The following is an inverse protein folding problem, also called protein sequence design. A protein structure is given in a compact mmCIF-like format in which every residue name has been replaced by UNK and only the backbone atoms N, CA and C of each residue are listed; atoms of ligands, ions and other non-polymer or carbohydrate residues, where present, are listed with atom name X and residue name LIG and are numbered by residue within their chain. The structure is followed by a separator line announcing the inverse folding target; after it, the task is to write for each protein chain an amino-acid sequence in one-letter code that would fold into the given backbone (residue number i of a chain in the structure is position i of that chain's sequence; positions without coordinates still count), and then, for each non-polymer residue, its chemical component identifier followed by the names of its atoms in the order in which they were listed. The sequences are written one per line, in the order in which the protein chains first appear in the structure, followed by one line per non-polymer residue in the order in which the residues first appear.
data_IF_357756176523
#
_entry.id   IF_357756176523
#
_cell.length_a   1.000
_cell.length_b   1.000
_cell.length_c   1.000
_cell.angle_alpha   90.00
_cell.angle_beta   90.00
_cell.angle_gamma   90.00
#
_symmetry.space_group_name_H-M   'P 1'
#
loop_
_entity.id
_entity.type
_entity.pdbx_description
1 polymer ?
#
# COMPACT_ATOMS: atom_id res chain seq x y z
N UNK A 1 -17.73 0.32 -0.45
CA UNK A 1 -16.86 0.87 -0.99
C UNK A 1 -16.90 0.97 -2.46
N UNK A 2 -16.29 2.45 -2.80
CA UNK A 2 -16.14 2.72 -4.34
C UNK A 2 -15.42 2.25 -4.83
N UNK A 3 -15.73 2.05 -6.52
CA UNK A 3 -14.60 1.33 -6.90
C UNK A 3 -14.56 1.76 -8.11
N UNK A 4 -13.59 1.69 -9.33
CA UNK A 4 -13.74 1.98 -10.73
C UNK A 4 -13.50 0.81 -11.48
N UNK A 5 -14.36 0.63 -12.27
CA UNK A 5 -15.06 -0.73 -13.09
C UNK A 5 -15.08 -1.86 -12.36
N UNK A 6 -15.72 -1.39 -10.87
CA UNK A 6 -15.93 -2.44 -9.98
C UNK A 6 -15.01 -3.20 -9.50
N UNK A 7 -13.93 -2.83 -9.48
CA UNK A 7 -12.67 -3.98 -9.18
C UNK A 7 -11.05 -3.02 -9.02
N UNK A 8 -11.43 -1.59 -8.90
CA UNK A 8 -9.60 -0.82 -8.70
C UNK A 8 -10.20 -0.09 -7.56
N UNK A 9 -9.66 0.75 -6.83
CA UNK A 9 -9.67 1.47 -5.91
C UNK A 9 -9.87 2.75 -7.00
N UNK A 10 -11.34 3.53 -6.58
CA UNK A 10 -11.93 4.59 -7.46
C UNK A 10 -10.28 5.81 -7.62
N UNK A 11 -10.64 6.30 -9.28
CA UNK A 11 -9.88 8.10 -9.66
C UNK A 11 -10.30 8.87 -8.82
N UNK A 12 -10.05 10.26 -8.77
CA UNK A 12 -9.77 11.36 -8.29
C UNK A 12 -10.87 11.95 -9.46
N UNK A 13 -12.20 11.58 -9.67
CA UNK A 13 -13.59 11.99 -10.24
C UNK A 13 -14.81 11.89 -9.51
N UNK A 14 -15.49 12.41 -10.39
CA UNK A 14 -16.98 12.67 -9.54
C UNK A 14 -17.47 10.75 -9.45
N UNK A 15 -17.35 9.91 -10.13
CA UNK A 15 -17.99 8.79 -10.23
C UNK A 15 -16.47 7.78 -9.73
N UNK A 16 -15.69 8.09 -9.87
CA UNK A 16 -14.28 7.17 -9.28
C UNK A 16 -13.94 6.55 -10.64
N UNK A 17 -14.29 6.61 -11.69
CA UNK A 17 -13.37 6.28 -12.85
C UNK A 17 -12.72 7.20 -13.53
N UNK A 18 -11.31 6.45 -14.52
CA UNK A 18 -10.75 7.11 -15.10
C UNK A 18 -11.12 8.26 -16.04
N UNK A 19 -12.10 7.94 -16.78
CA UNK A 19 -12.45 8.85 -17.91
C UNK A 19 -13.46 10.32 -17.67
N UNK A 20 -13.67 10.39 -16.27
CA UNK A 20 -14.73 11.03 -15.71
C UNK A 20 -13.98 12.52 -15.47
N UNK A 21 -15.20 13.35 -15.46
CA UNK A 21 -14.66 14.73 -14.74
C UNK A 21 -13.89 14.40 -13.24
N UNK A 22 -12.91 15.76 -12.53
CA UNK A 22 -12.37 15.66 -11.67
C UNK A 22 -13.28 16.19 -10.72
N UNK A 23 -13.24 15.75 -9.38
CA UNK A 23 -14.15 15.86 -8.45
C UNK A 23 -13.47 16.63 -7.22
N UNK A 24 -13.32 18.17 -7.22
CA UNK A 24 -12.60 18.98 -6.25
C UNK A 24 -13.09 18.80 -4.69
N UNK A 25 -14.07 17.93 -4.88
CA UNK A 25 -13.81 17.46 -3.28
C UNK A 25 -13.86 16.06 -2.88
N UNK A 26 -12.66 15.21 -3.14
CA UNK A 26 -11.79 14.05 -3.02
C UNK A 26 -11.11 14.14 -2.13
N UNK A 27 -10.41 13.36 -1.78
CA UNK A 27 -9.52 13.74 -0.67
C UNK A 27 -8.29 14.01 -1.86
N UNK A 28 -7.25 14.76 -0.83
CA UNK A 28 -5.99 15.10 -1.82
C UNK A 28 -5.00 13.61 -2.01
N UNK A 29 -4.17 13.65 -2.58
CA UNK A 29 -3.29 12.59 -2.93
C UNK A 29 -2.02 12.87 -3.15
N UNK A 30 -1.02 12.20 -2.75
CA UNK A 30 0.23 12.65 -2.86
C UNK A 30 0.46 12.09 -4.67
N UNK A 31 1.31 13.09 -5.15
CA UNK A 31 1.47 12.89 -6.54
C UNK A 31 0.85 14.26 -7.43
N UNK A 32 0.05 14.65 -7.09
CA UNK A 32 -0.38 15.84 -7.74
C UNK A 32 0.18 17.20 -8.29
N UNK A 33 1.41 17.44 -6.87
CA UNK A 33 2.19 18.52 -6.79
C UNK A 33 3.65 17.70 -7.35
N UNK A 34 3.80 16.73 -7.42
CA UNK A 34 5.40 16.30 -6.96
C UNK A 34 5.58 15.89 -8.68
N UNK A 35 4.93 15.36 -9.66
CA UNK A 35 4.79 15.25 -10.63
C UNK A 35 3.76 15.74 -11.81
N UNK A 36 3.03 17.25 -11.71
CA UNK A 36 2.78 17.92 -12.07
C UNK A 36 1.42 17.60 -13.31
N UNK A 37 0.79 16.20 -12.30
CA UNK A 37 -0.25 15.38 -12.79
C UNK A 37 -1.34 15.65 -12.46
N UNK A 38 -2.30 15.32 -13.66
CA UNK A 38 -3.79 16.10 -13.53
C UNK A 38 -4.51 15.35 -11.90
N UNK A 39 -5.27 16.04 -10.76
CA UNK A 39 -5.36 15.33 -10.06
C UNK A 39 -6.55 14.18 -10.58
N UNK A 40 -7.15 14.03 -11.64
CA UNK A 40 -7.99 13.12 -11.75
C UNK A 40 -7.70 11.76 -12.12
N UNK A 41 -6.09 11.45 -12.49
CA UNK A 41 -5.70 9.97 -12.69
C UNK A 41 -4.87 9.67 -11.58
N UNK A 42 -4.82 10.15 -10.40
CA UNK A 42 -4.58 9.59 -9.41
C UNK A 42 -5.42 9.01 -8.58
N UNK A 43 -5.20 7.42 -7.86
CA UNK A 43 -6.16 6.57 -7.29
C UNK A 43 -6.67 7.40 -5.75
N UNK A 44 -7.60 6.84 -5.47
CA UNK A 44 -8.15 7.64 -3.90
C UNK A 44 -8.33 6.28 -3.15
N UNK A 45 -7.51 6.83 -1.82
CA UNK A 45 -7.40 5.72 -0.85
C UNK A 45 -7.67 6.55 0.71
N UNK A 46 -7.64 5.69 1.72
CA UNK A 46 -7.70 6.50 3.30
C UNK A 46 -6.47 6.83 3.58
N UNK A 47 -5.26 6.62 2.81
CA UNK A 47 -4.37 7.48 3.32
C UNK A 47 -3.70 7.95 1.56
N UNK A 48 -3.02 9.21 1.86
CA UNK A 48 -2.87 10.07 1.02
C UNK A 48 -1.81 9.69 0.11
N UNK A 49 -0.42 8.23 0.50
CA UNK A 49 0.58 8.13 0.12
C UNK A 49 0.05 6.76 -0.74
N UNK A 50 -0.89 6.30 -1.03
CA UNK A 50 -1.89 5.62 -1.39
C UNK A 50 -1.20 5.19 -2.63
N UNK A 51 -0.22 6.46 -3.23
CA UNK A 51 -0.33 6.44 -4.96
C UNK A 51 1.47 6.37 -4.81
N UNK A 52 2.17 6.25 -3.99
CA UNK A 52 3.86 6.41 -3.62
C UNK A 52 4.25 5.27 -4.93
N UNK A 53 3.81 4.04 -4.17
CA UNK A 53 3.97 2.92 -5.05
C UNK A 53 2.82 1.77 -5.61
N UNK A 54 3.50 1.59 -6.91
CA UNK A 54 2.11 0.69 -7.81
C UNK A 54 1.52 -0.66 -7.19
N UNK A 55 2.51 -1.32 -6.61
CA UNK A 55 2.51 -2.29 -5.31
C UNK A 55 1.42 -1.96 -4.09
N UNK A 56 1.57 -0.84 -3.40
CA UNK A 56 0.80 -0.59 -2.52
C UNK A 56 -0.42 -0.17 -2.83
N UNK A 57 -0.86 0.34 -4.08
CA UNK A 57 -1.98 0.54 -4.48
C UNK A 57 -2.57 -0.43 -4.86
N UNK A 58 -1.64 -1.21 -5.75
CA UNK A 58 -2.06 -2.77 -6.11
C UNK A 58 -2.90 -3.67 -4.78
N UNK A 59 -2.21 -3.40 -3.63
CA UNK A 59 -2.99 -3.66 -1.77
C UNK A 59 -3.78 -3.23 -1.30
N UNK A 60 -4.08 -1.58 -1.59
CA UNK A 60 -5.41 -0.78 -1.45
C UNK A 60 -6.49 -1.55 -2.00
N UNK A 61 -6.32 -1.80 -3.65
CA UNK A 61 -6.97 -2.89 -4.29
C UNK A 61 -7.98 -3.66 -3.87
N UNK A 62 -6.82 -4.62 -3.41
CA UNK A 62 -7.53 -6.29 -2.96
C UNK A 62 -8.19 -5.92 -1.50
N UNK A 63 -7.60 -5.35 -0.17
CA UNK A 63 -8.61 -4.73 0.33
C UNK A 63 -9.55 -4.30 0.26
N UNK A 64 -10.03 -3.23 -0.23
CA UNK A 64 -10.90 -3.08 -1.27
C UNK A 64 -12.18 -3.84 -1.73
N UNK A 65 -11.40 -4.56 -2.16
CA UNK A 65 -12.84 -5.59 -3.24
C UNK A 65 -12.78 -6.54 -1.87
N UNK A 66 -12.28 -7.40 -0.91
CA UNK A 66 -12.24 -7.96 0.16
C UNK A 66 -13.47 -6.97 1.10
N UNK A 67 -13.35 -5.93 1.23
CA UNK A 67 -14.37 -5.19 1.93
C UNK A 67 -15.67 -5.21 1.68
N UNK A 68 -15.89 -5.11 0.00
CA UNK A 68 -16.88 -4.70 -0.59
C UNK A 68 -17.49 -6.80 -0.88
N UNK A 69 -16.72 -7.56 -1.19
CA UNK A 69 -17.30 -8.94 -0.99
C UNK A 69 -17.85 -9.60 0.44
N UNK A 70 -17.47 -8.88 1.29
CA UNK A 70 -17.99 -9.32 2.85
C UNK A 70 -18.98 -8.04 2.91
N UNK A 71 -19.56 -6.98 2.56
CA UNK A 71 -20.52 -6.53 2.74
C UNK A 71 -21.84 -6.96 1.64
N UNK A 72 -21.11 -7.60 0.62
CA UNK A 72 -22.15 -8.95 -0.10
C UNK A 72 -22.48 -10.09 0.42
N UNK A 73 -21.59 -11.02 1.10
CA UNK A 73 -21.91 -11.46 2.18
C UNK A 73 -22.74 -11.34 3.09
N UNK A 74 -22.56 -10.29 3.90
CA UNK A 74 -22.80 -9.99 5.10
C UNK A 74 -24.63 -9.31 4.70
N UNK A 75 -24.70 -8.83 3.62
CA UNK A 75 -26.07 -8.80 2.82
C UNK A 75 -27.25 -10.11 2.54
N UNK A 76 -26.32 -11.15 2.55
CA UNK A 76 -26.71 -11.96 1.95
C UNK A 76 -27.41 -13.04 3.37
N UNK A 77 -26.83 -12.56 4.38
CA UNK A 77 -27.63 -12.38 5.93
C UNK A 77 -28.71 -12.10 6.58
N UNK A 78 -29.07 -11.50 5.52
CA UNK A 78 -30.09 -10.32 6.08
C UNK A 78 -30.36 -9.12 6.51
N UNK A 79 -28.70 -8.35 6.52
CA UNK A 79 -28.64 -8.04 7.24
C UNK A 79 -28.75 -6.38 5.71
N UNK A 80 -29.71 -5.43 6.31
CA UNK A 80 -30.36 -4.51 5.68
C UNK A 80 -29.90 -2.88 5.49
N UNK A 81 -29.23 -2.60 7.04
CA UNK A 81 -28.41 -1.74 7.44
C UNK A 81 -27.45 -1.10 6.34
N UNK A 82 -27.20 -0.26 5.78
CA UNK A 82 -25.87 0.03 5.13
C UNK A 82 -24.80 0.32 5.85
N UNK A 83 -24.87 1.64 7.23
CA UNK A 83 -23.47 1.23 8.27
C UNK A 83 -23.76 0.22 9.20
N UNK A 84 -24.22 -0.31 9.16
CA UNK A 84 -23.85 -2.08 9.82
C UNK A 84 -23.05 -3.15 9.09
N UNK A 85 -23.51 -3.01 7.71
CA UNK A 85 -23.17 -4.01 6.60
C UNK A 85 -21.14 -3.35 6.93
N UNK A 86 -21.05 -1.86 6.41
CA UNK A 86 -19.83 -1.09 6.24
C UNK A 86 -19.10 -1.56 7.61
N UNK A 87 -19.66 -1.63 8.85
CA UNK A 87 -19.05 -1.70 9.93
C UNK A 87 -18.15 -3.11 10.01
N UNK A 88 -19.49 -4.04 9.65
CA UNK A 88 -18.60 -5.31 10.02
C UNK A 88 -18.17 -5.72 9.19
N UNK A 89 -17.87 -5.42 7.90
CA UNK A 89 -16.64 -5.89 6.81
C UNK A 89 -15.77 -5.27 7.30
N UNK A 90 -15.52 -3.89 7.52
CA UNK A 90 -14.92 -3.12 7.55
C UNK A 90 -14.42 -3.78 8.72
N UNK A 91 -14.71 -4.18 10.11
CA UNK A 91 -14.27 -5.03 11.19
C UNK A 91 -12.87 -6.19 11.04
N UNK A 92 -13.80 -6.75 9.90
CA UNK A 92 -13.43 -7.98 9.66
C UNK A 92 -11.97 -8.10 8.40
N UNK A 93 -12.18 -6.85 7.55
CA UNK A 93 -11.07 -6.13 7.14
C UNK A 93 -9.70 -6.45 8.22
N UNK A 94 -9.86 -5.54 9.19
CA UNK A 94 -8.90 -5.17 10.07
C UNK A 94 -8.55 -6.47 10.40
N UNK A 95 -9.09 -7.25 11.32
CA UNK A 95 -8.81 -8.50 11.78
C UNK A 95 -7.80 -9.52 10.73
N UNK A 96 -8.56 -9.32 9.70
CA UNK A 96 -7.56 -10.00 8.86
C UNK A 96 -6.12 -9.50 8.09
N UNK A 97 -6.15 -7.88 8.37
CA UNK A 97 -4.64 -7.28 8.60
C UNK A 97 -4.06 -7.73 9.74
N UNK A 98 -4.37 -7.74 10.59
CA UNK A 98 -4.04 -7.99 11.97
C UNK A 98 -3.23 -9.56 12.20
N UNK A 99 -4.50 -10.30 11.74
CA UNK A 99 -3.75 -11.63 11.10
C UNK A 99 -2.41 -11.81 10.43
N UNK A 100 -2.81 -11.39 9.46
CA UNK A 100 -1.25 -11.49 8.38
C UNK A 100 0.04 -11.00 8.75
N UNK A 101 -0.41 -9.69 10.07
CA UNK A 101 0.79 -8.84 9.93
C UNK A 101 1.58 -9.95 11.63
N UNK A 102 0.71 -10.56 12.36
CA UNK A 102 1.24 -10.94 13.47
C UNK A 102 1.58 -12.74 13.11
N UNK A 103 0.75 -13.47 12.45
CA UNK A 103 0.59 -14.86 12.47
C UNK A 103 1.47 -15.11 11.12
N UNK A 104 1.95 -13.97 10.17
CA UNK A 104 2.45 -14.55 8.71
C UNK A 104 3.79 -13.33 8.51
N UNK A 105 3.65 -12.02 8.67
CA UNK A 105 4.36 -11.43 8.50
C UNK A 105 5.60 -11.17 9.67
N UNK A 106 5.31 -10.64 10.63
CA UNK A 106 6.49 -11.15 11.58
C UNK A 106 6.94 -11.99 11.51
N UNK A 107 6.35 -13.50 11.65
CA UNK A 107 7.62 -14.25 11.53
C UNK A 107 8.38 -15.13 10.82
N UNK A 108 7.88 -14.38 9.12
CA UNK A 108 8.74 -13.98 8.16
C UNK A 108 9.99 -13.34 8.38
N UNK A 109 10.00 -12.56 9.48
CA UNK A 109 11.02 -11.82 9.29
C UNK A 109 12.23 -12.58 10.58
N UNK A 110 11.73 -13.29 11.26
CA UNK A 110 12.38 -14.45 12.21
C UNK A 110 12.16 -13.48 13.85
N UNK A 111 10.59 -12.56 13.82
CA UNK A 111 10.35 -11.90 15.04
C UNK A 111 9.42 -13.46 16.03
N UNK A 112 9.68 -13.42 16.42
CA UNK A 112 8.96 -14.46 17.64
C UNK A 112 7.29 -14.34 18.53
N UNK A 113 6.58 -14.68 17.79
CA UNK A 113 5.16 -14.04 18.52
C UNK A 113 4.63 -14.99 19.11
N UNK A 114 4.01 -14.26 20.36
CA UNK A 114 3.30 -15.48 21.57
C UNK A 114 1.92 -16.09 20.00
N UNK A 115 1.04 -16.80 20.88
CA UNK A 115 0.09 -17.31 20.38
C UNK A 115 -0.55 -16.45 20.81
N UNK A 116 -2.13 -16.34 20.20
CA UNK A 116 -2.77 -15.34 20.64
C UNK A 116 -3.46 -15.80 22.06
N UNK A 117 -3.99 -15.46 23.06
CA UNK A 117 -4.30 -15.56 24.17
C UNK A 117 -5.91 -15.05 24.46
N UNK A 118 -6.30 -14.25 23.44
CA UNK A 118 -7.77 -13.51 23.89
C UNK A 118 -7.35 -12.18 23.85
N UNK A 119 -8.57 -11.45 23.97
CA UNK A 119 -8.73 -9.69 23.97
C UNK A 119 -8.15 -9.49 25.66
N UNK A 120 -7.44 -8.63 25.38
CA UNK A 120 -7.00 -8.04 26.91
C UNK A 120 -7.48 -6.46 27.26
N UNK A 121 -8.67 -5.81 27.44
CA UNK A 121 -8.65 -4.49 27.47
C UNK A 121 -7.65 -3.54 28.09
N UNK A 122 -6.75 -4.14 29.12
CA UNK A 122 -5.40 -3.56 29.72
C UNK A 122 -4.34 -3.83 28.78
N UNK A 123 -4.20 -4.15 27.72
CA UNK A 123 -2.87 -3.72 27.05
C UNK A 123 -3.41 -3.06 25.86
N UNK A 124 -2.54 -1.71 25.60
CA UNK A 124 -2.80 -0.53 24.97
C UNK A 124 -2.28 -0.75 23.76
N UNK A 125 -3.03 -0.49 22.85
CA UNK A 125 -2.84 -0.68 21.28
C UNK A 125 -1.73 0.44 20.72
N UNK A 126 -1.69 1.72 21.56
CA UNK A 126 -0.51 2.63 20.58
C UNK A 126 0.75 1.91 20.61
N UNK A 127 1.14 2.42 19.09
CA UNK A 127 2.90 2.22 18.88
C UNK A 127 3.68 3.23 19.13
N UNK A 128 4.54 2.08 20.11
CA UNK A 128 6.11 3.03 20.62
C UNK A 128 6.67 3.70 19.52
N UNK A 129 7.39 5.10 19.98
CA UNK A 129 8.36 5.55 19.27
C UNK A 129 9.32 5.35 18.33
N UNK A 130 9.81 4.09 18.67
CA UNK A 130 11.53 3.53 18.60
C UNK A 130 10.63 2.27 17.28
N UNK A 131 9.26 1.71 17.77
CA UNK A 131 8.78 1.10 16.59
C UNK A 131 8.43 2.19 15.09
N UNK A 132 8.14 2.95 15.44
CA UNK A 132 7.04 3.98 14.29
C UNK A 132 8.89 4.69 13.19
N UNK A 133 9.76 4.95 14.09
CA UNK A 133 11.14 5.67 13.89
C UNK A 133 12.17 5.17 13.48
N UNK A 134 12.25 4.02 13.86
CA UNK A 134 13.33 3.45 13.52
C UNK A 134 13.16 1.46 13.35
N UNK A 135 12.45 1.15 14.30
CA UNK A 135 12.16 -0.77 13.68
C UNK A 135 11.43 -0.88 12.67
N UNK A 136 10.70 0.13 12.20
CA UNK A 136 9.40 -0.17 10.77
C UNK A 136 10.41 0.69 9.47
N UNK A 137 11.63 0.70 9.83
CA UNK A 137 12.34 1.35 8.40
C UNK A 137 13.32 0.01 7.83
N UNK A 138 12.64 -0.94 6.97
CA UNK A 138 13.35 -1.66 6.57
C UNK A 138 13.62 -1.33 4.78
N UNK A 139 14.11 -0.19 4.88
CA UNK A 139 14.27 0.42 3.28
C UNK A 139 15.40 -0.67 2.67
N UNK A 140 16.51 -1.09 3.46
CA UNK A 140 17.32 -1.74 2.60
C UNK A 140 17.52 -2.60 1.90
N UNK A 141 15.81 -3.30 2.31
CA UNK A 141 15.29 -4.49 1.68
C UNK A 141 14.61 -4.33 0.05
N UNK A 142 14.52 -2.96 0.26
CA UNK A 142 13.62 -2.99 -1.07
C UNK A 142 14.29 -3.24 -2.34
N UNK A 143 13.89 -3.98 -3.09
CA UNK A 143 14.36 -3.80 -4.14
C UNK A 143 14.57 -2.92 -5.65
N UNK A 144 15.71 -2.73 -6.44
CA UNK A 144 15.97 -1.82 -7.60
C UNK A 144 14.56 -1.68 -8.36
N UNK A 145 14.05 -2.62 -8.78
CA UNK A 145 12.80 -3.06 -10.04
C UNK A 145 11.46 -3.93 -9.05
N UNK A 146 10.52 -3.79 -10.31
CA UNK A 146 9.68 -4.72 -9.97
C UNK A 146 9.62 -5.06 -11.01
N UNK A 147 8.74 -6.67 -10.89
CA UNK A 147 8.76 -7.47 -11.65
C UNK A 147 7.27 -8.15 -12.24
N UNK A 148 6.85 -8.18 -13.47
CA UNK A 148 5.60 -8.01 -13.90
C UNK A 148 4.96 -9.71 -14.48
N UNK A 149 4.08 -10.71 -13.54
CA UNK A 149 3.72 -11.45 -13.99
C UNK A 149 2.22 -12.05 -14.68
N UNK A 150 2.13 -12.66 -15.43
CA UNK A 150 0.71 -12.96 -16.11
C UNK A 150 0.26 -13.95 -15.22
N UNK A 151 -0.81 -14.87 -15.36
CA UNK A 151 -1.81 -15.39 -14.76
C UNK A 151 -1.02 -16.59 -14.38
N UNK A 152 -0.36 -17.31 -15.74
CA UNK A 152 1.00 -18.52 -16.00
C UNK A 152 2.09 -18.36 -14.85
N UNK A 153 2.02 -17.00 -14.40
CA UNK A 153 3.50 -16.96 -13.53
C UNK A 153 4.55 -16.69 -14.52
N UNK A 154 4.17 -15.97 -15.97
CA UNK A 154 5.47 -16.00 -16.68
C UNK A 154 5.70 -13.94 -16.84
N UNK A 155 6.97 -14.05 -17.08
CA UNK A 155 7.25 -12.42 -17.10
C UNK A 155 6.42 -12.07 -18.84
N UNK A 156 6.05 -10.22 -17.91
CA UNK A 156 5.23 -9.84 -19.10
C UNK A 156 5.73 -8.96 -20.07
N UNK A 157 6.34 -9.10 -21.11
CA UNK A 157 6.99 -7.68 -22.06
C UNK A 157 7.93 -7.02 -21.35
N UNK A 158 8.31 -6.17 -20.67
CA UNK A 158 9.23 -5.50 -20.09
C UNK A 158 8.64 -6.05 -18.49
N UNK A 159 9.31 -7.29 -18.44
CA UNK A 159 9.87 -7.63 -17.16
C UNK A 159 9.96 -7.07 -15.83
N UNK A 160 10.87 -5.81 -15.99
CA UNK A 160 11.24 -5.30 -15.16
C UNK A 160 11.35 -3.63 -14.81
N UNK A 161 10.32 -3.36 -14.64
CA UNK A 161 10.22 -1.66 -14.50
C UNK A 161 11.35 -0.91 -12.96
N UNK A 162 12.38 0.01 -13.24
CA UNK A 162 12.87 0.37 -12.23
C UNK A 162 12.35 1.44 -11.16
N UNK A 163 12.95 1.35 -10.21
CA UNK A 163 12.04 2.13 -9.00
C UNK A 163 12.05 3.29 -9.45
N UNK A 164 12.46 3.88 -10.15
CA UNK A 164 12.88 5.43 -10.44
C UNK A 164 12.05 6.12 -11.16
N UNK A 165 11.19 4.90 -11.76
CA UNK A 165 10.11 4.92 -13.29
C UNK A 165 8.41 4.68 -12.77
N UNK A 166 8.76 3.80 -11.26
CA UNK A 166 7.61 3.80 -10.64
C UNK A 166 6.96 4.21 -9.23
N UNK A 167 7.87 5.07 -9.06
CA UNK A 167 7.42 6.39 -7.91
C UNK A 167 6.40 7.15 -8.60
N UNK A 168 4.90 7.46 -7.87
CA UNK A 168 3.98 8.12 -7.75
C UNK A 168 3.26 8.15 -9.50
N UNK A 169 3.22 6.86 -9.86
CA UNK A 169 2.91 5.99 -11.03
C UNK A 169 1.67 5.55 -11.24
N UNK A 170 0.56 6.00 -10.55
CA UNK A 170 -0.52 5.19 -10.95
C UNK A 170 -1.20 4.53 -12.24
N UNK A 171 -0.28 4.90 -13.31
CA UNK A 171 -0.95 4.43 -14.62
C UNK A 171 -0.22 3.34 -14.55
N UNK A 172 0.77 2.54 -14.14
CA UNK A 172 0.91 1.16 -13.59
C UNK A 172 -0.21 0.74 -13.61
N UNK A 173 -0.45 0.61 -12.52
CA UNK A 173 -1.62 -0.24 -12.12
C UNK A 173 -3.29 -0.37 -13.07
N UNK A 174 -3.07 0.62 -13.67
CA UNK A 174 -4.25 0.64 -14.77
C UNK A 174 -4.00 0.06 -15.79
N UNK A 175 -2.90 0.10 -15.96
CA UNK A 175 -2.19 -0.61 -17.45
C UNK A 175 -2.07 -2.44 -17.39
N UNK A 176 -1.46 -2.92 -16.10
CA UNK A 176 -1.49 -4.04 -15.82
C UNK A 176 -2.48 -4.72 -14.59
N UNK A 177 -2.79 -3.75 -14.39
CA UNK A 177 -3.96 -4.42 -12.97
C UNK A 177 -3.14 -5.17 -11.94
N UNK A 178 -3.90 -4.96 -10.39
CA UNK A 178 -3.28 -5.43 -9.81
C UNK A 178 -2.63 -6.74 -9.36
N UNK A 179 -3.66 -7.52 -10.13
CA UNK A 179 -3.07 -9.35 -9.99
C UNK A 179 -1.41 -9.63 -11.09
N UNK A 180 -1.07 -9.03 -11.74
CA UNK A 180 0.09 -8.82 -12.19
C UNK A 180 1.11 -8.63 -11.64
N UNK A 181 0.92 -7.40 -10.86
CA UNK A 181 1.62 -6.69 -10.00
C UNK A 181 2.22 -7.58 -8.37
N UNK A 182 1.06 -7.96 -7.94
CA UNK A 182 0.80 -9.01 -7.09
C UNK A 182 1.72 -10.21 -7.45
N UNK A 183 1.22 -10.75 -8.38
CA UNK A 183 2.11 -12.04 -8.36
C UNK A 183 3.69 -11.58 -8.63
N UNK A 184 3.95 -10.49 -9.45
CA UNK A 184 5.25 -10.17 -9.41
C UNK A 184 6.16 -10.31 -7.78
N UNK A 185 5.60 -9.62 -7.44
CA UNK A 185 5.54 -9.43 -5.95
C UNK A 185 5.87 -10.75 -5.16
N UNK A 186 5.12 -11.78 -5.61
CA UNK A 186 5.24 -13.00 -4.51
C UNK A 186 6.93 -14.24 -5.26
N UNK A 187 7.03 -13.20 -7.03
CA UNK A 187 8.41 -14.14 -6.78
C UNK A 187 9.62 -13.78 -7.03
N UNK A 188 9.72 -12.26 -6.91
CA UNK A 188 10.92 -11.53 -6.35
C UNK A 188 10.75 -11.21 -4.95
N UNK A 189 11.63 -12.11 -4.53
CA UNK A 189 12.37 -11.84 -3.00
C UNK A 189 13.40 -10.41 -3.04
N UNK A 190 12.83 -10.05 -1.50
CA UNK A 190 13.92 -8.72 -1.00
C UNK A 190 14.86 -9.24 -0.97
N UNK A 191 15.72 -8.19 -0.74
CA UNK A 191 16.69 -7.96 -0.19
C UNK A 191 17.16 -8.27 1.02
N UNK A 192 18.65 -8.53 1.69
CA UNK A 192 18.67 -9.10 2.82
C UNK A 192 18.96 -7.50 3.39
N UNK A 193 18.71 -7.75 4.78
CA UNK A 193 18.93 -6.39 6.01
C UNK A 193 20.27 -6.39 5.65
N UNK A 194 20.98 -4.95 5.36
CA UNK A 194 22.46 -4.86 5.35
C UNK A 194 22.63 -2.87 6.02
N UNK A 195 23.61 -2.85 5.54
CA UNK A 195 23.80 -1.16 5.52
C UNK A 195 23.74 -0.05 4.09
N UNK A 196 23.24 -0.66 2.97
CA UNK A 196 22.58 -0.45 1.19
C UNK A 196 21.41 -0.34 1.31
N UNK A 197 21.25 0.85 0.91
CA UNK A 197 20.35 1.03 0.07
C UNK A 197 20.19 1.46 -1.27
N UNK A 198 19.43 1.08 -2.40
CA UNK A 198 19.16 1.25 -3.74
C UNK A 198 19.17 2.52 -3.79
N UNK A 199 19.73 3.22 -5.29
CA UNK A 199 19.81 4.30 -5.30
C UNK A 199 18.42 5.36 -5.79
N UNK A 200 17.52 4.06 -5.58
CA UNK A 200 15.83 4.93 -6.24
C UNK A 200 15.71 5.65 -4.90
N UNK A 201 15.70 5.03 -3.89
CA UNK A 201 15.18 5.52 -2.39
C UNK A 201 16.42 6.93 -2.23
N UNK A 202 17.28 6.85 -3.12
CA UNK A 202 18.46 7.24 -2.19
C UNK A 202 18.55 9.16 -2.88
N UNK A 203 18.05 8.63 -4.33
CA UNK A 203 18.12 10.10 -5.40
C UNK A 203 17.10 10.13 -6.10
N UNK A 204 16.04 9.22 -5.86
CA UNK A 204 14.74 8.96 -6.96
C UNK A 204 13.85 9.25 -5.94
N UNK A 205 13.71 8.90 -4.86
CA UNK A 205 12.49 9.10 -3.82
C UNK A 205 11.40 10.11 -4.32
N UNK A 206 9.93 10.08 -4.51
CA UNK A 206 9.36 10.42 -5.57
C UNK A 206 9.51 11.07 -6.54
N UNK A 207 9.75 10.08 -7.22
CA UNK A 207 10.30 10.57 -8.67
C UNK A 207 11.44 11.39 -8.84
N UNK A 208 11.88 11.65 -10.19
CA UNK A 208 13.10 11.97 -11.30
C UNK A 208 13.13 13.48 -10.42
N UNK A 209 14.17 14.08 -10.10
CA UNK A 209 14.42 15.58 -9.41
C UNK A 209 14.18 15.86 -8.55
N UNK A 210 13.37 15.06 -7.25
CA UNK A 210 13.19 15.37 -6.05
C UNK A 210 14.47 15.61 -4.90
N UNK A 211 15.63 14.94 -5.53
CA UNK A 211 16.66 14.99 -4.06
C UNK A 211 16.38 14.64 -2.96
N UNK A 212 15.74 14.17 -2.73
CA UNK A 212 14.95 13.42 -1.78
C UNK A 212 15.93 12.09 -1.40
N UNK A 213 16.78 11.92 -0.32
CA UNK A 213 17.51 11.14 0.29
C UNK A 213 16.82 10.14 1.51
N UNK A 214 16.21 9.02 1.14
CA UNK A 214 15.27 8.47 2.30
C UNK A 214 15.97 7.84 3.52
N UNK A 215 17.30 7.37 3.11
CA UNK A 215 18.32 7.44 4.48
C UNK A 215 18.54 8.33 5.19
N UNK A 216 18.79 9.80 5.02
CA UNK A 216 19.10 10.84 5.41
C UNK A 216 17.84 11.55 6.12
N UNK A 217 16.64 10.84 5.69
CA UNK A 217 15.45 11.40 6.43
C UNK A 217 15.29 10.04 7.57
N UNK A 218 15.76 9.20 7.59
CA UNK A 218 15.18 8.21 8.40
C UNK A 218 16.04 8.56 9.38
N UNK A 219 17.59 8.81 8.92
CA UNK A 219 18.26 9.41 10.52
C UNK A 219 17.92 10.09 11.05
N UNK A 220 17.44 11.53 10.11
CA UNK A 220 16.86 12.90 10.71
C UNK A 220 15.78 12.28 12.13
N UNK A 221 14.81 11.53 10.96
CA UNK A 221 13.40 11.42 11.97
C UNK A 221 13.88 10.67 13.33
N UNK A 222 14.80 9.85 13.48
CA UNK A 222 15.24 9.10 14.50
C UNK A 222 15.80 10.67 15.62
N UNK A 223 16.63 11.69 14.97
CA UNK A 223 17.25 12.35 15.49
C UNK A 223 16.06 13.41 16.50
N UNK A 224 15.18 13.83 15.42
CA UNK A 224 14.32 14.43 15.48
C UNK A 224 13.31 14.35 16.89
N UNK A 225 13.04 12.72 16.83
CA UNK A 225 12.30 11.84 18.13
C UNK A 225 13.26 11.19 18.75
N UNK A 226 14.32 12.08 19.55
CA UNK A 226 14.76 11.83 20.38
C UNK A 226 15.57 10.27 20.68
N UNK A 227 15.91 9.54 19.71
CA UNK A 227 16.38 8.02 20.32
C UNK A 227 17.87 8.22 19.99
N UNK A 228 18.59 7.01 20.78
CA UNK A 228 19.88 7.21 21.27
C UNK A 228 20.65 7.40 19.69
#
# INVERSE_FOLDING_TARGET
LKTSKGNLVPYNTIDGEFDSDYDPTAPRMDGDRERNMTPRVVAVAGDFRANEHPNLTALHTIFVREHNRLCDHIKSQGVTDDETIYQKARKLVGAMMQRIVYEEYLPAFGVPMDSYSGYDSNVRPDIRNTFATAAYRWHTMVENDIILRNDACEGIGVVELPLKTIFLNPQILRQYGPGVLLRGLSFHPQYRTDLKVNNGLRNFLLGQGSGLDLVSINIQRGRDHGLP
#
